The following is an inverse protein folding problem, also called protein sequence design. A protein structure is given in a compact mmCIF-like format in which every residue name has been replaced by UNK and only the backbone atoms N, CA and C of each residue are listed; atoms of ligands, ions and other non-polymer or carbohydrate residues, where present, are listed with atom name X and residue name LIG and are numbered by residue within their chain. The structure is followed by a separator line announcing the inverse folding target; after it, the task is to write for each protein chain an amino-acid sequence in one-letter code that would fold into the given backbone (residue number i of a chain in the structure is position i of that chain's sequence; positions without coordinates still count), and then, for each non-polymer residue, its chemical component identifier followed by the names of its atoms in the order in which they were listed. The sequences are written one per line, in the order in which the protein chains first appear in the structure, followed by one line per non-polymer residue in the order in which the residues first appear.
data_IF_879264285024
#
_entry.id   IF_879264285024
#
_cell.length_a   1.000
_cell.length_b   1.000
_cell.length_c   1.000
_cell.angle_alpha   90.00
_cell.angle_beta   90.00
_cell.angle_gamma   90.00
#
_symmetry.space_group_name_H-M   'P 1'
#
loop_
_entity.id
_entity.type
_entity.pdbx_description
1 polymer ?
#
# COMPACT_ATOMS: atom_id res chain seq x y z
N UNK A 1 50.01 42.93 -2.18
CA UNK A 1 50.55 41.60 -3.21
C UNK A 1 49.66 40.76 -3.47
N UNK A 2 48.71 40.81 -4.78
CA UNK A 2 48.27 40.01 -5.27
C UNK A 2 48.50 38.38 -5.91
N UNK A 3 47.97 37.40 -5.14
CA UNK A 3 48.45 36.26 -5.43
C UNK A 3 46.97 35.63 -6.53
N UNK A 4 48.16 35.93 -8.21
CA UNK A 4 47.12 35.19 -8.95
C UNK A 4 46.94 33.73 -8.90
N UNK A 5 45.10 33.95 -9.28
CA UNK A 5 44.62 32.66 -8.70
C UNK A 5 44.97 31.83 -10.43
N UNK A 6 45.63 30.83 -10.65
CA UNK A 6 45.51 29.77 -11.41
C UNK A 6 44.24 29.44 -11.88
N UNK A 7 43.33 29.57 -12.96
CA UNK A 7 42.42 28.98 -13.43
C UNK A 7 43.08 27.40 -13.94
N UNK A 8 42.58 25.95 -13.28
CA UNK A 8 42.46 24.57 -14.26
C UNK A 8 41.95 24.83 -14.98
N UNK A 9 42.43 24.68 -16.38
CA UNK A 9 41.64 24.48 -17.42
C UNK A 9 41.34 23.29 -17.79
N UNK A 10 39.66 22.77 -17.75
CA UNK A 10 39.60 21.38 -18.03
C UNK A 10 39.89 21.23 -18.96
N UNK A 11 40.30 21.09 -19.88
CA UNK A 11 40.61 20.44 -21.87
C UNK A 11 39.48 19.22 -22.28
N UNK A 12 38.46 19.29 -22.19
CA UNK A 12 37.75 18.18 -22.86
C UNK A 12 38.43 17.15 -23.48
N UNK A 13 38.28 16.28 -22.28
CA UNK A 13 38.53 14.72 -22.86
C UNK A 13 37.80 14.26 -24.05
N UNK A 14 37.90 14.38 -25.23
CA UNK A 14 36.57 14.41 -26.01
C UNK A 14 37.09 12.62 -26.13
N UNK A 15 35.92 11.67 -26.38
CA UNK A 15 35.83 10.56 -25.94
C UNK A 15 36.42 9.80 -27.07
N UNK A 16 37.13 9.94 -28.20
CA UNK A 16 37.51 9.50 -29.37
C UNK A 16 38.76 8.98 -29.66
N UNK A 17 39.36 8.76 -28.67
CA UNK A 17 40.72 8.30 -27.95
C UNK A 17 40.72 6.84 -27.89
N UNK A 18 39.57 6.32 -27.31
CA UNK A 18 39.67 5.07 -26.80
C UNK A 18 39.32 4.08 -27.74
N UNK A 19 39.25 4.70 -29.02
CA UNK A 19 38.57 3.45 -30.35
C UNK A 19 39.50 2.55 -30.35
N UNK A 20 41.16 2.44 -30.44
CA UNK A 20 42.28 1.95 -31.23
C UNK A 20 42.59 0.70 -29.85
N UNK A 21 42.13 0.73 -29.00
CA UNK A 21 42.94 -0.44 -27.73
C UNK A 21 41.78 -1.64 -27.92
N UNK A 22 41.05 -2.28 -28.91
CA UNK A 22 40.07 -3.37 -28.49
C UNK A 22 39.78 -3.96 -29.58
N UNK A 23 41.86 -4.76 -30.21
CA UNK A 23 41.20 -5.74 -31.06
C UNK A 23 41.48 -6.93 -30.26
N UNK A 24 39.65 -7.57 -30.39
CA UNK A 24 39.85 -8.77 -29.67
C UNK A 24 39.63 -9.92 -31.09
N UNK A 25 40.76 -10.92 -31.03
CA UNK A 25 40.29 -11.89 -31.97
C UNK A 25 39.46 -12.77 -31.08
N UNK A 26 38.78 -13.54 -32.02
CA UNK A 26 37.72 -14.71 -31.51
C UNK A 26 37.72 -16.07 -31.57
N UNK A 27 38.72 -16.11 -31.19
CA UNK A 27 39.02 -17.58 -30.82
C UNK A 27 40.31 -18.17 -29.48
N UNK A 28 39.87 -17.71 -28.47
CA UNK A 28 40.19 -18.23 -26.79
C UNK A 28 39.71 -16.96 -26.10
N UNK A 29 38.57 -18.08 -25.08
CA UNK A 29 37.93 -17.72 -24.09
C UNK A 29 38.82 -17.25 -22.86
N UNK A 30 39.42 -16.74 -22.82
CA UNK A 30 40.07 -16.05 -21.76
C UNK A 30 40.19 -14.56 -22.30
N UNK A 31 40.02 -13.59 -22.18
CA UNK A 31 40.16 -12.11 -21.81
C UNK A 31 40.86 -11.79 -21.06
N UNK A 32 42.03 -12.13 -20.79
CA UNK A 32 42.79 -11.16 -20.39
C UNK A 32 43.04 -9.71 -20.49
N UNK A 33 42.67 -8.71 -19.80
CA UNK A 33 42.36 -7.55 -19.87
C UNK A 33 43.77 -7.20 -18.79
N UNK A 34 45.02 -7.31 -19.23
CA UNK A 34 46.28 -6.82 -19.14
C UNK A 34 46.43 -5.23 -18.74
N UNK A 35 45.61 -4.76 -18.01
CA UNK A 35 45.52 -3.27 -17.83
C UNK A 35 46.80 -2.55 -17.19
N UNK A 36 47.83 -2.35 -18.07
CA UNK A 36 49.02 -1.94 -18.15
C UNK A 36 48.89 -0.24 -17.14
N UNK A 37 48.45 0.02 -16.18
CA UNK A 37 48.75 0.99 -15.32
C UNK A 37 50.01 1.73 -15.31
N UNK A 38 50.79 2.02 -16.52
CA UNK A 38 51.62 2.91 -15.80
C UNK A 38 51.75 4.34 -15.12
N UNK A 39 51.27 3.74 -13.68
CA UNK A 39 51.12 4.83 -12.43
C UNK A 39 52.73 5.70 -12.72
N UNK A 40 52.43 6.76 -13.48
CA UNK A 40 53.23 8.05 -13.25
C UNK A 40 52.77 8.54 -11.82
N UNK A 41 53.45 7.96 -10.78
CA UNK A 41 53.02 8.13 -9.25
C UNK A 41 53.67 10.03 -9.90
N UNK A 42 52.49 10.78 -9.94
CA UNK A 42 52.86 12.51 -9.28
C UNK A 42 52.26 12.51 -7.49
N UNK A 43 53.39 12.66 -7.23
CA UNK A 43 53.43 13.22 -5.48
C UNK A 43 52.51 14.65 -5.73
N UNK A 44 51.34 14.50 -5.72
CA UNK A 44 50.66 15.77 -5.19
C UNK A 44 50.36 14.96 -3.78
N UNK A 45 51.03 16.28 -3.07
CA UNK A 45 51.29 16.64 -1.82
C UNK A 45 49.40 17.27 -1.60
N UNK A 46 48.40 16.54 -1.63
CA UNK A 46 47.34 16.91 -1.12
C UNK A 46 47.24 18.28 0.15
N UNK A 47 47.05 19.34 0.55
CA UNK A 47 47.24 19.79 1.11
C UNK A 47 46.02 19.51 2.32
N UNK A 48 46.39 19.71 3.24
CA UNK A 48 45.63 18.43 4.83
C UNK A 48 43.80 20.06 5.00
N UNK A 49 42.81 19.21 5.59
CA UNK A 49 41.95 20.12 5.80
C UNK A 49 42.20 20.53 7.42
N UNK A 50 42.23 21.97 7.06
CA UNK A 50 42.79 22.75 8.95
C UNK A 50 41.61 22.28 9.51
N UNK A 51 42.08 22.27 10.88
CA UNK A 51 40.75 22.22 11.85
C UNK A 51 39.58 23.24 12.11
N UNK A 52 39.90 24.30 11.85
CA UNK A 52 39.04 25.15 11.66
C UNK A 52 37.84 24.68 10.53
N UNK A 53 38.12 23.91 9.70
CA UNK A 53 37.39 24.06 7.91
C UNK A 53 36.96 22.22 8.51
N UNK A 54 37.72 21.71 9.11
CA UNK A 54 36.82 20.49 9.98
C UNK A 54 35.62 20.88 10.82
N UNK A 55 36.14 22.31 11.54
CA UNK A 55 34.91 22.56 12.50
C UNK A 55 33.59 22.70 11.84
N UNK A 56 33.67 23.34 10.96
CA UNK A 56 32.69 24.57 10.27
C UNK A 56 31.91 23.66 8.88
N UNK A 57 32.35 22.64 8.79
CA UNK A 57 31.99 21.59 8.08
C UNK A 57 31.39 20.61 9.28
N UNK A 58 31.42 19.88 10.26
CA UNK A 58 30.64 18.86 11.14
C UNK A 58 29.34 19.94 11.74
N UNK A 59 28.98 21.43 12.04
CA UNK A 59 28.28 22.13 11.91
C UNK A 59 27.61 22.05 11.56
N UNK A 60 27.90 22.85 9.94
CA UNK A 60 26.71 22.37 8.88
C UNK A 60 26.50 21.23 8.91
N UNK A 61 26.79 20.06 8.90
CA UNK A 61 26.62 18.78 8.88
C UNK A 61 25.28 18.67 10.13
N UNK A 62 25.64 18.94 11.01
CA UNK A 62 24.73 18.92 12.06
C UNK A 62 23.52 19.32 11.89
N UNK A 63 23.60 21.17 11.77
CA UNK A 63 22.55 21.56 10.97
C UNK A 63 21.19 21.23 9.98
N UNK A 64 22.16 20.23 8.89
CA UNK A 64 21.25 19.91 7.67
C UNK A 64 20.57 18.39 7.98
N UNK A 65 21.51 17.75 9.13
CA UNK A 65 20.88 16.66 9.10
C UNK A 65 19.79 16.75 10.13
N UNK A 66 19.75 17.62 11.28
CA UNK A 66 18.53 17.73 11.75
C UNK A 66 16.77 18.40 10.83
N UNK A 67 17.30 19.29 9.98
CA UNK A 67 15.95 20.00 9.33
C UNK A 67 15.50 18.54 8.18
N UNK A 68 16.92 17.62 7.88
CA UNK A 68 16.30 16.39 6.69
C UNK A 68 15.61 15.37 7.69
N UNK A 69 15.70 15.02 9.07
CA UNK A 69 14.77 13.94 10.21
C UNK A 69 13.65 14.88 10.28
N UNK A 70 13.37 16.03 10.27
CA UNK A 70 11.80 16.42 10.37
C UNK A 70 10.99 16.27 9.36
N UNK A 71 11.70 16.61 7.98
CA UNK A 71 11.17 16.59 6.84
C UNK A 71 10.59 14.97 6.70
N UNK A 72 11.49 14.04 7.00
CA UNK A 72 11.76 12.97 6.93
C UNK A 72 10.49 11.70 7.44
N UNK A 73 10.40 12.50 8.57
CA UNK A 73 9.36 11.59 9.74
C UNK A 73 7.96 12.24 8.94
N UNK A 74 7.48 13.22 8.40
CA UNK A 74 6.57 13.85 7.83
C UNK A 74 6.20 12.85 6.34
N UNK A 75 7.04 12.92 5.58
CA UNK A 75 7.40 12.06 4.65
C UNK A 75 6.47 10.53 4.80
N UNK A 76 7.50 9.80 6.15
CA UNK A 76 7.23 8.91 6.32
C UNK A 76 5.36 8.80 6.87
N UNK A 77 5.05 9.33 7.39
CA UNK A 77 3.64 9.01 8.08
C UNK A 77 2.58 9.08 6.69
N UNK A 78 2.95 10.12 5.76
CA UNK A 78 1.98 10.39 4.52
C UNK A 78 2.21 9.00 3.34
N UNK A 79 3.83 8.69 3.49
CA UNK A 79 3.66 7.19 2.67
C UNK A 79 2.95 6.14 3.27
N UNK A 80 3.12 6.22 4.90
CA UNK A 80 2.13 4.46 5.47
C UNK A 80 0.33 5.52 5.27
N UNK A 81 0.23 6.18 5.09
CA UNK A 81 -1.55 6.91 5.06
C UNK A 81 -1.99 6.25 3.48
N UNK A 82 -1.23 6.75 2.84
CA UNK A 82 -1.37 6.58 1.28
C UNK A 82 -1.11 4.49 1.06
N UNK A 83 -0.13 4.18 1.81
CA UNK A 83 -0.26 2.22 1.77
C UNK A 83 -1.26 2.19 2.60
N UNK A 84 -1.80 2.75 3.35
CA UNK A 84 -2.58 1.89 3.99
C UNK A 84 -4.27 1.90 3.23
N UNK A 85 -3.98 3.64 2.71
CA UNK A 85 -5.22 3.49 1.47
C UNK A 85 -5.25 2.37 0.39
N UNK A 86 -4.63 2.41 -0.35
CA UNK A 86 -4.17 1.47 -1.16
C UNK A 86 -4.31 0.18 -1.31
N UNK A 87 -4.18 -0.34 0.33
CA UNK A 87 -3.89 -1.88 0.36
C UNK A 87 -5.50 -1.76 1.12
N UNK A 88 -6.68 -1.32 1.60
CA UNK A 88 -8.13 -1.26 1.75
C UNK A 88 -8.59 -1.56 0.17
N UNK A 89 -8.44 -0.35 -0.54
CA UNK A 89 -8.53 -0.99 -2.08
C UNK A 89 -8.36 -1.96 -2.71
N UNK A 90 -6.88 -2.25 -2.24
CA UNK A 90 -6.42 -3.94 -3.42
C UNK A 90 -7.32 -4.86 -2.50
N UNK A 91 -7.48 -5.26 -1.05
CA UNK A 91 -8.55 -6.09 -0.45
C UNK A 91 -9.91 -5.52 -0.66
N UNK A 92 -10.95 -4.54 -1.10
CA UNK A 92 -12.34 -4.90 -1.51
C UNK A 92 -11.98 -5.48 -2.67
N UNK A 93 -11.23 -4.97 -3.91
CA UNK A 93 -10.77 -5.44 -5.32
C UNK A 93 -10.60 -7.30 -4.54
N UNK A 94 -10.00 -7.90 -3.89
CA UNK A 94 -10.10 -9.10 -3.57
C UNK A 94 -10.85 -10.04 -3.14
N UNK A 95 -11.78 -9.05 -2.05
CA UNK A 95 -13.02 -9.35 -1.84
C UNK A 95 -13.68 -10.35 -2.90
N UNK A 96 -14.35 -8.75 -3.84
CA UNK A 96 -14.69 -8.51 -4.98
C UNK A 96 -14.66 -10.23 -6.10
N UNK A 97 -13.35 -10.37 -6.01
CA UNK A 97 -12.66 -11.23 -6.90
C UNK A 97 -12.82 -12.57 -6.70
N UNK A 98 -13.35 -12.88 -4.82
CA UNK A 98 -13.46 -13.83 -4.35
C UNK A 98 -15.21 -14.39 -4.49
N UNK A 99 -16.03 -13.40 -4.43
CA UNK A 99 -17.15 -13.31 -4.82
C UNK A 99 -17.36 -13.96 -6.05
N UNK A 100 -17.07 -12.98 -7.00
CA UNK A 100 -17.23 -13.28 -8.72
C UNK A 100 -16.99 -14.76 -8.92
N UNK A 101 -15.64 -15.05 -7.94
CA UNK A 101 -15.16 -17.02 -8.59
C UNK A 101 -15.78 -17.73 -8.00
N UNK A 102 -16.61 -17.37 -6.81
CA UNK A 102 -17.70 -18.07 -5.71
C UNK A 102 -16.27 -18.80 -4.93
N UNK A 103 -15.55 -18.19 -4.52
CA UNK A 103 -14.50 -19.00 -3.62
C UNK A 103 -15.40 -19.54 -2.25
N UNK A 104 -15.17 -20.51 -2.06
CA UNK A 104 -16.10 -21.29 -0.69
C UNK A 104 -15.15 -21.87 0.12
N UNK A 105 -13.39 -21.79 0.03
CA UNK A 105 -12.63 -22.20 0.59
C UNK A 105 -12.30 -23.49 1.85
N UNK A 106 -11.82 -24.63 1.29
CA UNK A 106 -11.75 -25.58 2.31
C UNK A 106 -12.89 -26.39 2.00
N UNK A 107 -13.85 -25.94 0.90
CA UNK A 107 -14.91 -26.61 0.55
C UNK A 107 -16.10 -26.39 1.61
N UNK A 108 -15.82 -25.36 2.66
CA UNK A 108 -16.91 -25.02 3.39
C UNK A 108 -18.30 -24.46 2.53
N UNK A 109 -19.70 -24.31 2.81
CA UNK A 109 -20.64 -24.15 1.56
C UNK A 109 -20.41 -24.65 0.32
N UNK A 110 -20.25 -26.01 0.70
CA UNK A 110 -20.49 -27.05 -0.60
C UNK A 110 -21.36 -28.07 -0.12
N UNK A 111 -22.41 -28.32 -1.29
CA UNK A 111 -23.44 -28.78 -0.78
C UNK A 111 -22.96 -30.22 -1.16
N UNK A 112 -22.86 -31.51 -0.23
CA UNK A 112 -23.14 -33.38 -0.44
C UNK A 112 -23.98 -33.32 0.94
N UNK A 113 -23.86 -32.91 1.96
CA UNK A 113 -24.72 -33.18 3.45
C UNK A 113 -25.31 -32.23 4.02
N UNK A 114 -24.93 -30.72 3.86
CA UNK A 114 -25.64 -29.78 4.80
C UNK A 114 -26.00 -28.79 3.07
N UNK A 115 -27.72 -28.62 3.18
CA UNK A 115 -28.10 -27.60 2.26
C UNK A 115 -27.22 -25.97 2.32
N UNK A 116 -26.12 -25.67 2.61
CA UNK A 116 -24.97 -24.31 3.12
C UNK A 116 -24.37 -24.07 1.84
N UNK A 117 -25.09 -22.67 1.49
CA UNK A 117 -24.50 -22.06 0.03
C UNK A 117 -24.19 -20.49 0.15
N UNK A 118 -22.98 -20.30 -0.40
CA UNK A 118 -22.49 -19.06 -0.81
C UNK A 118 -23.29 -17.94 -1.06
N UNK A 119 -23.50 -16.63 -0.10
CA UNK A 119 -23.95 -15.80 0.10
C UNK A 119 -23.29 -14.62 -0.97
N UNK A 120 -22.02 -14.38 -0.37
CA UNK A 120 -20.94 -13.64 -0.79
C UNK A 120 -19.78 -13.87 0.03
N UNK A 121 -18.75 -12.71 -0.54
CA UNK A 121 -17.61 -11.83 0.23
C UNK A 121 -17.93 -10.61 0.87
N UNK A 122 -17.63 -10.15 1.94
CA UNK A 122 -17.48 -8.61 2.23
C UNK A 122 -16.47 -8.10 3.13
N UNK A 123 -16.59 -6.71 3.43
CA UNK A 123 -15.58 -6.09 4.12
C UNK A 123 -16.18 -5.13 5.17
N UNK A 124 -15.62 -5.21 6.21
CA UNK A 124 -16.30 -4.66 7.31
C UNK A 124 -15.39 -3.66 8.20
N UNK A 125 -16.15 -2.80 8.31
CA UNK A 125 -15.41 -1.44 8.70
C UNK A 125 -15.97 -0.84 10.01
N UNK A 126 -15.32 -0.84 10.82
CA UNK A 126 -15.41 -0.19 12.49
C UNK A 126 -14.91 1.27 12.47
N UNK A 127 -15.75 2.15 12.93
CA UNK A 127 -15.14 3.57 13.27
C UNK A 127 -14.32 3.85 14.40
N UNK A 128 -12.58 4.67 14.59
CA UNK A 128 -12.02 4.37 15.39
C UNK A 128 -11.35 3.36 15.59
N UNK A 129 -11.30 2.10 14.65
CA UNK A 129 -10.62 1.24 15.13
C UNK A 129 -9.28 0.91 13.98
N UNK A 130 -8.24 0.65 14.19
CA UNK A 130 -6.95 0.47 13.52
C UNK A 130 -7.34 -1.09 12.71
N UNK A 131 -8.61 -1.51 12.94
CA UNK A 131 -8.78 -2.51 12.24
C UNK A 131 -9.94 -3.43 11.43
N UNK A 132 -9.85 -3.60 9.84
CA UNK A 132 -10.94 -4.48 9.62
C UNK A 132 -11.20 -5.77 9.17
N UNK A 133 -12.09 -6.47 9.17
CA UNK A 133 -12.06 -7.76 8.27
C UNK A 133 -12.76 -7.96 7.29
N UNK A 134 -12.07 -9.03 6.46
CA UNK A 134 -12.74 -9.89 5.15
C UNK A 134 -12.70 -10.99 5.93
N UNK A 135 -13.97 -11.62 4.82
CA UNK A 135 -14.48 -12.93 5.39
C UNK A 135 -15.53 -13.35 4.23
N UNK A 136 -15.84 -14.49 4.24
CA UNK A 136 -16.95 -15.24 3.18
C UNK A 136 -17.97 -15.56 3.96
N UNK A 137 -19.32 -15.30 3.65
CA UNK A 137 -20.73 -15.74 4.38
C UNK A 137 -21.10 -16.40 3.64
N UNK A 138 -22.40 -17.75 4.23
CA UNK A 138 -22.86 -18.72 3.91
C UNK A 138 -23.88 -18.98 4.82
N UNK A 139 -25.22 -19.28 4.03
CA UNK A 139 -26.25 -19.51 4.49
C UNK A 139 -26.34 -20.93 5.05
N UNK A 140 -26.78 -21.51 6.19
CA UNK A 140 -27.26 -22.34 6.48
C UNK A 140 -28.35 -22.99 6.31
N UNK A 141 -28.63 -23.50 5.09
CA UNK A 141 -30.39 -23.80 5.00
C UNK A 141 -31.14 -25.27 5.57
N UNK A 142 -29.99 -26.06 6.28
CA UNK A 142 -30.70 -27.12 7.15
C UNK A 142 -31.93 -27.12 7.48
N UNK A 143 -31.96 -26.09 8.61
CA UNK A 143 -33.23 -25.48 9.21
C UNK A 143 -33.37 -24.17 9.61
N UNK A 144 -34.99 -23.80 9.09
CA UNK A 144 -35.38 -22.30 9.58
C UNK A 144 -35.31 -22.64 11.19
N UNK A 145 -34.78 -21.09 11.61
CA UNK A 145 -34.56 -19.97 11.03
C UNK A 145 -33.06 -19.89 10.32
N UNK A 146 -32.73 -19.86 9.33
CA UNK A 146 -31.32 -19.68 8.41
C UNK A 146 -30.88 -19.64 9.35
N UNK A 147 -29.57 -19.95 9.37
CA UNK A 147 -28.31 -19.06 10.25
C UNK A 147 -26.88 -18.69 8.99
N UNK A 148 -26.25 -17.72 9.12
CA UNK A 148 -25.41 -17.21 8.75
C UNK A 148 -23.82 -17.90 9.10
N UNK A 149 -22.77 -18.98 8.30
CA UNK A 149 -21.90 -19.25 8.61
C UNK A 149 -20.84 -18.35 8.17
N UNK A 150 -20.29 -18.02 8.74
CA UNK A 150 -18.51 -17.13 8.44
C UNK A 150 -17.55 -17.72 7.97
N UNK A 151 -16.96 -17.93 7.21
CA UNK A 151 -16.16 -18.08 6.34
C UNK A 151 -14.66 -17.60 5.70
N UNK A 152 -13.20 -18.40 6.27
CA UNK A 152 -12.35 -17.33 5.71
C UNK A 152 -12.35 -15.87 6.10
N UNK A 153 -12.47 -15.87 7.31
CA UNK A 153 -12.05 -14.70 8.11
C UNK A 153 -11.24 -13.99 8.14
N UNK A 154 -10.74 -12.71 7.37
CA UNK A 154 -9.12 -12.48 8.03
C UNK A 154 -9.23 -10.86 8.70
N UNK A 155 -8.60 -10.51 9.72
CA UNK A 155 -8.17 -9.12 10.60
C UNK A 155 -7.72 -8.53 9.71
N UNK A 156 -7.63 -7.34 9.33
CA UNK A 156 -6.26 -6.61 9.03
C UNK A 156 -6.33 -5.57 9.75
N UNK A 157 -4.94 -5.48 10.13
CA UNK A 157 -4.35 -4.74 11.30
C UNK A 157 -3.92 -3.18 10.28
N UNK A 158 -4.12 -2.24 10.02
CA UNK A 158 -3.98 -0.95 9.62
C UNK A 158 -2.38 -0.76 10.24
N UNK A 159 -1.64 -0.05 9.50
CA UNK A 159 0.17 0.60 10.07
C UNK A 159 -0.21 1.90 11.26
N UNK A 160 0.97 1.17 12.07
CA UNK A 160 1.04 1.98 13.31
C UNK A 160 0.44 3.68 13.29
N UNK A 161 -0.75 3.82 13.99
CA UNK A 161 -1.34 5.19 13.95
C UNK A 161 -2.10 5.72 12.72
N UNK A 162 -2.24 5.26 11.93
CA UNK A 162 -3.55 4.77 11.17
C UNK A 162 -5.11 4.66 11.97
N UNK A 163 -5.68 4.84 12.20
CA UNK A 163 -7.29 4.81 11.89
C UNK A 163 -8.46 5.24 11.36
N UNK A 164 -9.61 3.93 10.98
CA UNK A 164 -10.35 4.42 10.63
C UNK A 164 -11.09 5.75 11.25
N UNK A 165 -11.33 6.84 10.78
CA UNK A 165 -11.91 8.09 11.41
C UNK A 165 -13.35 8.55 11.62
N UNK A 166 -13.72 7.73 10.25
CA UNK A 166 -14.71 8.23 9.70
C UNK A 166 -15.52 7.26 8.43
N UNK A 167 -16.71 6.87 8.90
CA UNK A 167 -17.35 5.82 7.65
C UNK A 167 -18.89 6.61 7.07
N UNK A 168 -18.69 7.16 6.04
CA UNK A 168 -19.66 7.70 5.62
C UNK A 168 -20.58 7.00 4.54
N UNK A 169 -21.27 5.94 5.20
CA UNK A 169 -23.04 5.41 4.71
C UNK A 169 -23.73 5.79 5.39
N UNK A 170 -24.93 6.49 5.88
CA UNK A 170 -25.77 6.70 6.24
C UNK A 170 -25.41 6.89 8.24
N UNK A 171 -26.39 6.32 9.03
CA UNK A 171 -26.07 6.62 10.68
C UNK A 171 -25.45 5.83 11.26
N UNK A 172 -24.47 4.90 10.75
CA UNK A 172 -23.93 4.04 11.22
C UNK A 172 -22.60 4.46 11.64
N UNK A 173 -21.68 3.99 12.98
CA UNK A 173 -20.31 3.53 13.37
C UNK A 173 -19.71 2.69 12.53
N UNK A 174 -20.55 1.47 11.51
CA UNK A 174 -19.87 0.51 11.05
C UNK A 174 -19.94 0.05 9.68
N UNK A 175 -19.92 -0.17 8.95
CA UNK A 175 -20.44 -0.50 7.12
C UNK A 175 -19.95 -1.91 6.85
N UNK A 176 -20.61 -2.54 6.08
CA UNK A 176 -20.01 -3.89 5.96
C UNK A 176 -20.60 -3.53 4.45
N UNK A 177 -19.24 -4.07 2.96
CA UNK A 177 -19.59 -3.85 1.82
C UNK A 177 -20.05 -5.67 1.31
N UNK A 178 -20.99 -6.18 0.53
CA UNK A 178 -21.05 -7.56 0.70
C UNK A 178 -21.40 -7.43 -0.71
N UNK A 179 -20.08 -8.25 -1.43
CA UNK A 179 -20.20 -8.88 -3.10
C UNK A 179 -20.50 -9.77 -2.88
N UNK A 180 -21.57 -10.20 -4.52
CA UNK A 180 -22.29 -11.70 -4.07
C UNK A 180 -21.80 -12.47 -5.12
N UNK A 181 -22.07 -13.39 -5.52
CA UNK A 181 -21.73 -14.29 -6.64
C UNK A 181 -22.84 -13.86 -7.85
N UNK A 182 -22.01 -13.97 -9.22
CA UNK A 182 -23.32 -13.75 -10.42
C UNK A 182 -23.51 -11.99 -10.51
N UNK A 183 -23.48 -11.20 -9.71
CA UNK A 183 -24.04 -9.81 -9.41
C UNK A 183 -22.85 -9.14 -9.48
N UNK A 184 -22.89 -7.76 -10.31
CA UNK A 184 -21.89 -6.87 -10.38
C UNK A 184 -21.94 -5.55 -9.28
N UNK A 185 -23.12 -5.45 -9.05
CA UNK A 185 -23.23 -4.23 -8.16
C UNK A 185 -23.14 -4.96 -6.26
N UNK A 186 -22.69 -4.45 -5.91
CA UNK A 186 -22.32 -4.57 -4.31
C UNK A 186 -23.65 -4.48 -3.54
N UNK A 187 -24.08 -4.37 -2.29
CA UNK A 187 -24.77 -4.18 -1.30
C UNK A 187 -23.94 -3.35 -0.39
N UNK A 188 -24.52 -2.28 0.05
CA UNK A 188 -23.76 -1.81 1.47
C UNK A 188 -25.20 -1.65 2.39
N UNK A 189 -23.86 -2.22 3.94
CA UNK A 189 -24.73 -2.12 4.74
C UNK A 189 -24.16 -1.23 5.87
N UNK A 190 -25.05 -0.86 6.41
CA UNK A 190 -24.58 0.13 7.86
C UNK A 190 -25.47 -0.07 9.19
N UNK A 191 -24.87 0.37 10.30
CA UNK A 191 -25.13 -0.38 11.53
C UNK A 191 -25.10 -1.33 12.11
N UNK A 192 -24.92 -2.42 11.02
CA UNK A 192 -25.35 -3.65 11.53
C UNK A 192 -24.16 -4.36 12.97
N UNK A 193 -24.74 -5.70 13.37
CA UNK A 193 -22.83 -6.31 14.57
C UNK A 193 -22.45 -6.52 13.62
N UNK A 194 -21.26 -6.48 14.48
CA UNK A 194 -19.70 -7.61 14.08
C UNK A 194 -19.29 -8.67 14.60
N UNK A 195 -19.50 -9.84 13.92
CA UNK A 195 -19.83 -9.91 12.43
C UNK A 195 -21.23 -9.24 11.69
N UNK A 196 -21.13 -8.82 10.83
CA UNK A 196 -22.50 -8.49 10.36
C UNK A 196 -23.63 -9.70 9.81
N UNK A 197 -25.11 -9.56 10.02
CA UNK A 197 -25.66 -10.36 9.91
C UNK A 197 -26.23 -9.81 8.22
N UNK A 198 -26.55 -10.80 7.27
CA UNK A 198 -26.73 -9.66 6.29
C UNK A 198 -28.47 -10.82 5.77
N UNK A 199 -28.78 -11.47 6.16
CA UNK A 199 -29.93 -12.15 5.89
C UNK A 199 -30.78 -11.93 6.96
N UNK A 200 -32.52 -11.60 6.57
CA UNK A 200 -33.51 -12.01 7.24
C UNK A 200 -33.69 -14.04 8.16
N UNK A 201 -34.51 -13.68 8.87
CA UNK A 201 -34.71 -15.34 9.11
C UNK A 201 -35.58 -16.43 8.01
N UNK A 202 -36.36 -15.17 7.15
CA UNK A 202 -36.47 -15.58 5.57
C UNK A 202 -35.26 -15.86 4.20
N UNK A 203 -33.91 -15.51 4.87
CA UNK A 203 -33.02 -15.22 3.74
C UNK A 203 -32.93 -14.36 3.20
N UNK A 204 -33.72 -13.52 2.80
CA UNK A 204 -33.47 -12.53 1.98
C UNK A 204 -32.42 -11.02 2.60
N UNK A 205 -32.23 -10.43 1.77
CA UNK A 205 -30.83 -9.83 2.27
C UNK A 205 -31.61 -8.43 3.27
N UNK A 206 -31.18 -8.14 4.09
CA UNK A 206 -31.80 -7.06 5.10
C UNK A 206 -31.12 -5.53 4.79
N UNK A 207 -31.65 -4.94 4.64
CA UNK A 207 -31.49 -3.11 4.91
C UNK A 207 -30.05 -2.75 3.65
N UNK A 208 -30.23 -3.44 2.25
CA UNK A 208 -29.61 -3.09 1.47
C UNK A 208 -29.70 -1.71 0.94
N UNK A 209 -28.70 -1.03 1.20
CA UNK A 209 -28.34 0.07 0.54
C UNK A 209 -27.46 0.40 -0.97
N UNK A 210 -28.06 0.38 -1.52
CA UNK A 210 -28.02 0.50 -3.27
C UNK A 210 -28.03 2.01 -3.48
N UNK A 211 -28.30 3.22 -2.72
CA UNK A 211 -27.78 4.16 -3.13
C UNK A 211 -26.84 5.19 -2.61
N UNK A 212 -26.06 5.31 -3.54
CA UNK A 212 -24.67 6.16 -2.83
C UNK A 212 -23.34 5.79 -2.69
N UNK A 213 -22.68 6.85 -2.34
CA UNK A 213 -21.33 6.37 -2.53
C UNK A 213 -20.26 6.03 -1.31
N UNK A 214 -19.66 4.71 -0.51
CA UNK A 214 -19.06 4.72 0.55
C UNK A 214 -18.01 4.71 0.63
N UNK A 215 -17.76 6.20 1.52
CA UNK A 215 -16.39 6.84 2.18
C UNK A 215 -15.74 6.72 3.28
N UNK A 216 -15.05 5.92 3.21
CA UNK A 216 -13.99 5.54 4.34
C UNK A 216 -13.04 6.77 4.28
N UNK A 217 -13.07 7.00 5.42
CA UNK A 217 -12.27 7.99 5.94
C UNK A 217 -10.71 7.22 7.18
N UNK A 218 -9.76 7.15 6.65
CA UNK A 218 -8.65 7.49 7.18
C UNK A 218 -7.63 8.55 7.72
N UNK A 219 -7.35 8.57 8.84
CA UNK A 219 -6.63 9.43 9.38
C UNK A 219 -5.24 9.07 10.09
N UNK A 220 -4.39 9.80 10.20
CA UNK A 220 -3.08 9.37 11.11
C UNK A 220 -3.05 10.76 12.28
N UNK A 221 -2.91 10.06 13.33
CA UNK A 221 -2.88 10.97 14.78
C UNK A 221 -2.11 12.25 14.72
N UNK A 222 -2.81 13.55 14.45
CA UNK A 222 -2.70 14.67 14.25
C UNK A 222 -2.14 14.98 13.00
N UNK A 223 -2.67 14.42 11.43
CA UNK A 223 -1.60 14.22 10.14
C UNK A 223 -2.51 14.43 9.46
N UNK A 224 -2.67 14.13 8.23
CA UNK A 224 -3.80 14.25 6.80
C UNK A 224 -4.37 13.39 6.91
N UNK A 225 -5.60 13.22 5.66
CA UNK A 225 -6.71 12.44 5.85
C UNK A 225 -6.44 11.76 4.44
N UNK A 226 -6.78 10.66 4.06
CA UNK A 226 -7.44 9.79 3.22
C UNK A 226 -8.59 9.16 2.84
N UNK A 227 -9.32 9.09 1.95
CA UNK A 227 -10.56 8.83 1.60
C UNK A 227 -10.74 7.87 0.88
N UNK A 228 -10.92 6.52 1.11
CA UNK A 228 -11.41 5.31 -0.15
C UNK A 228 -12.98 5.91 -0.55
N UNK A 229 -13.14 6.06 -1.76
CA UNK A 229 -14.70 5.88 -2.09
C UNK A 229 -14.85 4.97 -2.48
N UNK A 230 -16.03 3.87 -2.21
CA UNK A 230 -16.67 2.63 -3.17
C UNK A 230 -17.89 3.53 -4.04
N UNK A 231 -17.96 3.37 -5.18
CA UNK A 231 -19.48 3.91 -5.85
C UNK A 231 -20.41 2.49 -5.12
N UNK A 232 -21.58 3.27 -6.04
CA UNK A 232 -22.76 1.79 -5.73
C UNK A 232 -22.33 0.77 -6.75
N UNK A 233 -21.44 1.00 -8.05
CA UNK A 233 -21.22 0.45 -8.78
C UNK A 233 -20.17 -1.05 -8.89
N UNK A 234 -19.90 -0.25 -7.28
CA UNK A 234 -18.39 -1.43 -7.13
C UNK A 234 -16.99 -0.73 -7.60
N UNK A 235 -17.23 0.36 -8.13
CA UNK A 235 -15.78 0.97 -8.72
C UNK A 235 -15.03 1.66 -7.27
N UNK A 236 -13.72 1.04 -7.34
CA UNK A 236 -12.97 1.38 -6.08
C UNK A 236 -11.94 2.80 -6.33
N UNK A 237 -11.95 3.88 -5.71
CA UNK A 237 -11.14 4.77 -6.14
C UNK A 237 -10.53 5.54 -4.77
N UNK A 238 -9.53 6.31 -4.15
CA UNK A 238 -9.20 6.97 -3.01
C UNK A 238 -8.17 7.69 -3.69
N UNK A 239 -8.62 8.64 -2.59
CA UNK A 239 -8.39 10.43 -3.03
C UNK A 239 -7.25 11.00 -1.28
N UNK A 240 -6.54 11.90 -1.21
CA UNK A 240 -5.73 12.50 -0.43
C UNK A 240 -6.81 13.94 -0.43
N UNK A 241 -7.26 13.89 1.18
CA UNK A 241 -7.88 15.42 1.47
C UNK A 241 -6.90 16.53 1.62
#
# INVERSE_FOLDING_TARGET
MPRVLRTVSYKHLTFNKLKEFVKCNLLHVTCQCEFTLRRKLINVRLPGFTLIELLIVISIFGLTTSLITASYVSFERNQRLKNAAQTITSEIRLAQNRALSGDKIDGKCQTSISASSLIGWYVSFVKDSDTYTIAGDCIDATQPPWTEIIIGEKIVALPKGIIISGINVGLGTSASILFRPLTNVPSLHDGQSIPPNFLDDGGLIIDPRYTGALIIEISSHGGSTYQVIMSSTGEVSEKKL
#
